data_IF_718667964702
#
_entry.id   IF_718667964702
#
_cell.length_a   1.000
_cell.length_b   1.000
_cell.length_c   1.000
_cell.angle_alpha   90.00
_cell.angle_beta   90.00
_cell.angle_gamma   90.00
#
_symmetry.space_group_name_H-M   'P 1'
#
loop_
_entity.id
_entity.type
_entity.pdbx_description
1 polymer ?
#
# COMPACT_ATOMS: atom_id res chain seq x y z
N UNK A 1 6.37 36.87 12.96
CA UNK A 1 6.32 35.49 12.18
C UNK A 1 6.97 34.54 11.75
N UNK A 2 6.79 33.33 11.96
CA UNK A 2 7.92 32.25 12.19
C UNK A 2 8.24 32.13 10.82
N UNK A 3 9.68 31.48 11.03
CA UNK A 3 10.27 31.13 10.04
C UNK A 3 9.69 30.10 9.41
N UNK A 4 9.64 29.82 7.96
CA UNK A 4 9.05 28.57 7.61
C UNK A 4 9.93 28.16 6.46
N UNK A 5 10.70 26.92 6.70
CA UNK A 5 11.43 26.14 5.45
C UNK A 5 10.62 25.38 4.69
N UNK A 6 10.45 25.87 2.93
CA UNK A 6 9.57 24.42 2.43
C UNK A 6 10.73 23.61 1.32
N UNK A 7 10.21 22.49 0.88
CA UNK A 7 10.92 21.46 0.31
C UNK A 7 11.68 22.53 -1.14
N UNK A 8 12.47 22.60 -1.80
CA UNK A 8 12.69 23.03 -3.26
C UNK A 8 11.93 22.59 -4.26
N UNK A 9 11.31 21.49 -4.28
CA UNK A 9 10.70 20.90 -5.10
C UNK A 9 9.20 20.93 -5.15
N UNK A 10 8.49 21.27 -6.49
CA UNK A 10 6.71 22.02 -6.14
C UNK A 10 6.00 20.78 -5.10
N UNK A 11 4.97 21.80 -4.64
CA UNK A 11 3.77 20.78 -4.28
C UNK A 11 3.53 19.68 -5.32
N UNK A 12 3.03 18.66 -4.68
CA UNK A 12 2.55 17.65 -5.51
C UNK A 12 0.89 17.47 -4.91
N UNK A 13 -0.29 16.90 -5.91
CA UNK A 13 -1.18 17.08 -5.69
C UNK A 13 -1.35 15.27 -4.86
N UNK A 14 -2.10 15.10 -4.01
CA UNK A 14 -2.29 13.99 -3.15
C UNK A 14 -3.81 13.47 -3.04
N UNK A 15 -4.11 12.45 -4.23
CA UNK A 15 -5.42 12.37 -3.80
C UNK A 15 -5.97 12.57 -2.78
N UNK A 16 -8.06 12.60 -2.67
CA UNK A 16 -8.37 12.94 -1.52
C UNK A 16 -8.58 11.34 -0.84
N UNK A 17 -8.47 10.51 -1.97
CA UNK A 17 -8.68 9.02 -1.77
C UNK A 17 -7.85 8.18 -1.51
N UNK A 18 -6.80 8.99 -1.25
CA UNK A 18 -4.88 8.55 -1.14
C UNK A 18 -5.38 7.56 0.16
N UNK A 19 -5.78 6.28 -0.21
CA UNK A 19 -5.20 5.38 0.72
C UNK A 19 -3.63 4.31 0.14
N UNK A 20 -3.12 3.98 1.16
CA UNK A 20 -2.26 2.54 0.62
C UNK A 20 -2.82 1.57 0.05
N UNK A 21 -4.09 0.97 0.41
CA UNK A 21 -4.81 0.51 -0.57
C UNK A 21 -5.35 0.31 -2.21
N UNK A 22 -5.51 2.11 -2.16
CA UNK A 22 -5.86 2.01 -3.64
C UNK A 22 -4.18 2.36 -4.41
N UNK A 23 -3.16 2.13 -3.75
CA UNK A 23 -1.59 2.57 -4.42
C UNK A 23 -1.48 0.90 -4.69
N UNK A 24 -1.95 -0.29 -3.85
CA UNK A 24 -1.72 -1.53 -3.92
C UNK A 24 -2.59 -1.93 -5.04
N UNK A 25 -3.84 -1.72 -5.11
CA UNK A 25 -4.46 -1.87 -6.01
C UNK A 25 -3.93 -1.55 -7.92
N UNK A 26 -3.59 -0.50 -7.78
CA UNK A 26 -3.38 0.20 -9.27
C UNK A 26 -1.67 -0.24 -9.44
N UNK A 27 -0.67 -0.89 -8.03
CA UNK A 27 0.19 -1.08 -8.73
C UNK A 27 0.25 -2.75 -9.09
N UNK A 28 -0.75 -3.62 -8.47
CA UNK A 28 -0.99 -4.88 -8.87
C UNK A 28 -1.53 -5.14 -10.34
N UNK A 29 -2.33 -4.08 -10.97
CA UNK A 29 -2.83 -3.46 -11.92
C UNK A 29 -2.02 -3.57 -12.80
N UNK A 30 -1.22 -2.47 -12.97
CA UNK A 30 -0.19 -2.21 -13.86
C UNK A 30 0.53 -2.82 -13.48
N UNK A 31 1.51 -3.50 -13.04
CA UNK A 31 2.92 -4.09 -12.55
C UNK A 31 2.95 -5.69 -11.64
N UNK A 32 1.61 -6.27 -12.00
CA UNK A 32 1.51 -7.26 -10.96
C UNK A 32 2.38 -8.30 -10.45
N UNK A 33 3.17 -8.13 -11.96
CA UNK A 33 4.55 -9.53 -11.84
C UNK A 33 5.64 -8.89 -10.97
N UNK A 34 5.84 -7.53 -11.03
CA UNK A 34 7.06 -7.43 -10.57
C UNK A 34 7.24 -7.49 -9.01
N UNK A 35 8.31 -7.65 -8.42
CA UNK A 35 8.93 -7.58 -6.77
C UNK A 35 8.02 -6.77 -6.13
N UNK A 36 7.10 -6.94 -5.09
CA UNK A 36 6.65 -5.74 -4.42
C UNK A 36 7.24 -5.92 -3.01
N UNK A 37 7.33 -6.89 -2.36
CA UNK A 37 8.06 -7.10 -1.44
C UNK A 37 9.18 -8.17 -1.43
N UNK A 38 9.81 -8.05 -0.71
CA UNK A 38 11.39 -9.08 -1.21
C UNK A 38 11.72 -9.10 0.59
N UNK A 39 11.90 -10.47 1.42
CA UNK A 39 12.66 -10.70 2.34
C UNK A 39 13.97 -10.93 2.13
N UNK A 40 14.53 -9.76 2.71
CA UNK A 40 16.31 -9.61 2.63
C UNK A 40 16.98 -11.33 3.60
N UNK A 41 16.32 -11.64 4.31
CA UNK A 41 16.84 -12.94 5.07
C UNK A 41 16.37 -14.37 4.17
N UNK A 42 15.23 -14.16 3.54
CA UNK A 42 15.08 -15.39 2.77
C UNK A 42 15.14 -15.79 1.78
N UNK A 43 15.06 -14.06 0.59
CA UNK A 43 15.28 -13.50 -0.57
C UNK A 43 14.09 -13.85 -1.37
N UNK A 44 12.88 -14.70 -0.67
CA UNK A 44 11.57 -14.51 -1.05
C UNK A 44 10.88 -13.32 -1.19
N UNK A 45 10.18 -13.77 -2.69
CA UNK A 45 9.40 -12.13 -3.23
C UNK A 45 8.17 -12.94 -3.38
N UNK A 46 7.40 -11.38 -2.84
CA UNK A 46 6.17 -11.51 -3.13
C UNK A 46 5.62 -10.24 -4.57
N UNK A 47 5.58 -10.87 -5.18
CA UNK A 47 4.92 -9.83 -6.38
C UNK A 47 3.64 -9.16 -5.96
N UNK A 48 3.36 -7.66 -6.34
CA UNK A 48 2.44 -6.72 -6.51
C UNK A 48 0.92 -7.29 -6.60
N UNK A 49 0.90 -8.61 -7.27
CA UNK A 49 -0.43 -9.08 -7.53
C UNK A 49 -0.60 -9.92 -6.92
N UNK A 50 0.45 -10.98 -5.84
CA UNK A 50 0.19 -11.91 -4.53
C UNK A 50 0.13 -10.98 -3.87
N UNK A 51 0.97 -9.68 -3.16
CA UNK A 51 0.93 -8.98 -2.36
C UNK A 51 -0.66 -8.90 -2.09
N UNK A 52 -1.59 -7.92 -3.33
CA UNK A 52 -2.59 -7.85 -3.12
C UNK A 52 -4.22 -9.56 -2.73
N UNK A 53 -3.65 -10.16 -3.69
CA UNK A 53 -4.55 -11.43 -3.06
C UNK A 53 -4.12 -11.80 -1.77
N UNK A 54 -3.23 -11.79 -1.25
CA UNK A 54 -3.19 -12.49 0.13
C UNK A 54 -3.87 -11.08 1.24
N UNK A 55 -3.73 -10.03 0.86
CA UNK A 55 -3.99 -8.98 1.32
C UNK A 55 -5.55 -9.02 1.92
N UNK A 56 -6.48 -9.20 0.59
CA UNK A 56 -7.83 -9.38 0.26
C UNK A 56 -8.28 -10.73 1.32
N UNK A 57 -7.70 -11.24 1.49
CA UNK A 57 -7.49 -12.88 2.41
C UNK A 57 -7.42 -12.72 3.30
N UNK A 58 -6.26 -12.01 3.90
CA UNK A 58 -6.62 -10.88 5.38
C UNK A 58 -7.48 -10.59 6.08
N UNK A 59 -8.14 -9.96 5.09
CA UNK A 59 -9.35 -9.01 5.30
C UNK A 59 -10.44 -9.57 5.51
N UNK A 60 -10.42 -10.51 4.50
CA UNK A 60 -11.64 -11.09 4.92
C UNK A 60 -11.66 -12.18 6.03
N UNK A 61 -10.68 -12.57 6.38
CA UNK A 61 -10.75 -13.42 7.91
C UNK A 61 -10.46 -12.17 8.82
N UNK A 62 -10.42 -11.13 9.22
CA UNK A 62 -10.12 -10.20 9.82
C UNK A 62 -11.89 -9.34 10.23
N UNK A 63 -12.17 -9.18 9.16
CA UNK A 63 -14.01 -9.27 8.84
C UNK A 63 -14.61 -9.99 9.63
N UNK A 64 -14.13 -11.70 9.54
CA UNK A 64 -14.98 -13.21 10.09
C UNK A 64 -14.71 -13.37 11.20
N UNK A 65 -13.47 -12.63 12.14
CA UNK A 65 -12.87 -12.19 13.33
C UNK A 65 -14.04 -11.07 14.27
N UNK A 66 -14.30 -10.36 13.37
CA UNK A 66 -15.37 -9.27 13.83
C UNK A 66 -14.41 -7.89 13.63
N UNK A 67 -13.82 -7.78 13.49
CA UNK A 67 -12.80 -6.42 13.53
C UNK A 67 -13.31 -5.41 12.25
N UNK A 68 -13.23 -4.28 13.05
CA UNK A 68 -14.09 -3.23 11.93
C UNK A 68 -13.49 -2.29 11.56
N UNK A 69 -13.50 -1.06 10.45
CA UNK A 69 -13.18 -0.03 10.25
C UNK A 69 -13.25 0.66 12.40
N UNK A 70 -11.79 1.26 12.80
CA UNK A 70 -11.55 2.18 13.62
C UNK A 70 -11.39 1.22 15.17
N UNK A 71 -11.71 -0.01 15.14
CA UNK A 71 -11.28 -1.31 16.34
C UNK A 71 -9.48 -0.84 16.57
#
# INVERSE_FOLDING_TARGET
>A
MPIIFKSPYPDVSIPEDAAIWNKLEQHARENGDMAAFVCGMSERSLSFAQVLEMAQFLVAGLLASGIKKGD
#
